data_IF_705836518005
#
_entry.id   IF_705836518005
#
_cell.length_a   1.000
_cell.length_b   1.000
_cell.length_c   1.000
_cell.angle_alpha   90.00
_cell.angle_beta   90.00
_cell.angle_gamma   90.00
#
_symmetry.space_group_name_H-M   'P 1'
#
loop_
_entity.id
_entity.type
_entity.pdbx_description
1 polymer ?
#
# COMPACT_ATOMS: atom_id res chain seq x y z
N UNK A 1 -42.49 52.53 63.04
CA UNK A 1 -41.47 51.42 63.47
C UNK A 1 -42.09 50.54 62.14
N UNK A 2 -41.10 50.27 61.29
CA UNK A 2 -41.48 49.64 60.54
C UNK A 2 -40.76 48.29 59.87
N UNK A 3 -41.92 46.95 59.71
CA UNK A 3 -42.14 45.51 59.30
C UNK A 3 -40.84 45.40 58.58
N UNK A 4 -39.94 44.52 58.52
CA UNK A 4 -39.22 44.04 57.71
C UNK A 4 -39.06 42.25 57.55
N UNK A 5 -39.43 41.62 56.73
CA UNK A 5 -39.80 40.00 56.41
C UNK A 5 -38.20 39.34 56.18
N UNK A 6 -38.17 38.15 56.58
CA UNK A 6 -37.44 37.16 56.21
C UNK A 6 -36.96 36.90 55.15
N UNK A 7 -35.68 36.59 54.53
CA UNK A 7 -35.39 36.29 53.52
C UNK A 7 -34.03 35.32 53.85
N UNK A 8 -34.33 34.36 53.48
CA UNK A 8 -33.22 33.49 53.15
C UNK A 8 -32.26 33.47 52.14
N UNK A 9 -30.97 33.52 52.48
CA UNK A 9 -30.02 33.59 50.99
C UNK A 9 -29.16 32.17 51.18
N UNK A 10 -28.86 31.21 50.07
CA UNK A 10 -27.96 30.58 49.97
C UNK A 10 -26.66 31.15 49.38
N UNK A 11 -25.80 30.92 50.60
CA UNK A 11 -23.99 31.21 49.60
C UNK A 11 -23.99 30.39 48.51
N UNK A 12 -23.79 30.89 47.57
CA UNK A 12 -22.83 30.44 46.03
C UNK A 12 -21.76 30.72 46.32
N UNK A 13 -20.67 29.69 46.40
CA UNK A 13 -18.95 29.79 46.58
C UNK A 13 -18.92 30.24 44.93
N UNK A 14 -18.06 30.87 44.61
CA UNK A 14 -17.36 31.26 42.95
C UNK A 14 -16.15 30.62 43.41
N UNK A 15 -16.09 29.48 42.63
CA UNK A 15 -14.67 29.06 42.12
C UNK A 15 -13.87 29.83 41.53
N UNK A 16 -12.57 30.40 41.72
CA UNK A 16 -11.58 31.56 40.76
C UNK A 16 -10.96 30.00 39.84
N UNK A 17 -11.32 30.05 38.47
CA UNK A 17 -10.37 29.37 37.50
C UNK A 17 -9.34 29.84 37.49
N UNK A 18 -8.29 28.72 38.28
CA UNK A 18 -6.95 28.79 38.06
C UNK A 18 -6.27 28.72 36.60
N UNK A 19 -5.79 29.74 36.60
CA UNK A 19 -5.01 29.62 34.68
C UNK A 19 -4.71 28.15 34.71
N UNK A 20 -4.84 27.46 33.35
CA UNK A 20 -4.28 26.10 33.21
C UNK A 20 -2.87 26.69 32.86
N UNK A 21 -1.93 25.55 33.28
CA UNK A 21 -0.58 25.94 32.96
C UNK A 21 -0.42 25.65 31.30
N UNK A 22 0.19 26.58 30.57
CA UNK A 22 0.47 25.74 29.07
C UNK A 22 1.17 24.34 28.77
N UNK A 23 0.50 23.52 28.57
CA UNK A 23 1.26 22.31 28.33
C UNK A 23 1.40 22.52 26.94
N UNK A 24 2.66 22.60 26.53
CA UNK A 24 3.22 23.61 24.87
C UNK A 24 3.13 22.51 24.16
N UNK A 25 3.23 23.50 22.70
CA UNK A 25 2.84 22.88 21.39
C UNK A 25 3.52 21.84 20.51
N UNK A 26 3.92 21.16 21.28
CA UNK A 26 4.80 19.64 20.28
C UNK A 26 3.59 18.43 20.84
N UNK A 27 2.54 18.25 21.66
CA UNK A 27 1.67 16.96 21.63
C UNK A 27 0.97 16.88 20.78
N UNK A 28 0.67 18.00 19.62
CA UNK A 28 -0.35 17.79 18.60
C UNK A 28 0.19 16.52 17.35
N UNK A 29 1.19 16.99 17.35
CA UNK A 29 1.98 16.37 16.17
C UNK A 29 1.98 14.74 16.14
N UNK A 30 1.85 14.34 17.50
CA UNK A 30 2.49 12.94 18.00
C UNK A 30 0.89 12.12 18.38
N UNK A 31 -0.24 12.66 17.84
CA UNK A 31 -1.54 12.12 18.10
C UNK A 31 -1.84 11.22 17.33
N UNK A 32 -1.88 9.61 17.96
CA UNK A 32 -2.43 8.69 17.39
C UNK A 32 -4.01 8.83 17.27
N UNK A 33 -4.42 10.07 17.96
CA UNK A 33 -5.99 9.95 17.62
C UNK A 33 -6.52 10.43 15.67
N UNK A 34 -7.36 9.58 15.38
CA UNK A 34 -7.72 9.99 14.17
C UNK A 34 -8.78 8.89 13.52
N UNK A 35 -9.87 9.58 12.87
CA UNK A 35 -10.68 8.34 12.05
C UNK A 35 -9.91 7.13 11.62
N UNK A 36 -10.16 5.53 11.92
CA UNK A 36 -9.52 4.51 11.13
C UNK A 36 -9.98 4.70 10.02
N UNK A 37 -10.02 2.90 9.08
CA UNK A 37 -10.42 2.74 7.72
C UNK A 37 -9.80 3.65 6.75
N UNK A 38 -10.57 3.77 5.72
CA UNK A 38 -10.33 4.20 4.22
C UNK A 38 -10.68 5.88 4.44
N UNK A 39 -10.39 6.53 3.94
CA UNK A 39 -10.70 8.06 3.62
C UNK A 39 -10.78 8.19 2.03
N UNK A 40 -11.39 8.22 1.31
CA UNK A 40 -11.35 8.95 -0.19
C UNK A 40 -11.39 10.02 -0.27
N UNK A 41 -9.98 11.01 -0.27
CA UNK A 41 -9.75 12.29 -0.90
C UNK A 41 -9.82 12.98 -2.09
N UNK A 42 -9.43 12.35 -2.35
CA UNK A 42 -9.61 12.90 -4.19
C UNK A 42 -10.46 11.20 -5.15
N UNK A 43 -11.55 11.85 -5.56
CA UNK A 43 -12.18 10.56 -6.43
C UNK A 43 -12.70 11.30 -7.92
N UNK A 44 -12.00 11.64 -8.52
CA UNK A 44 -12.36 11.69 -10.07
C UNK A 44 -13.29 10.70 -10.66
N UNK A 45 -14.08 10.63 -11.34
CA UNK A 45 -15.53 10.06 -11.88
C UNK A 45 -14.69 9.35 -13.34
N UNK A 46 -13.35 9.72 -13.65
CA UNK A 46 -12.72 8.84 -15.04
C UNK A 46 -11.70 8.43 -14.41
N UNK A 47 -11.22 7.86 -13.60
CA UNK A 47 -10.03 7.66 -12.43
C UNK A 47 -9.24 6.44 -13.09
N UNK A 48 -8.13 6.33 -13.40
CA UNK A 48 -7.18 5.42 -14.37
C UNK A 48 -6.10 4.73 -13.06
N UNK A 49 -6.46 5.17 -12.02
CA UNK A 49 -5.51 4.38 -10.52
C UNK A 49 -6.00 4.54 -9.31
N UNK A 50 -5.58 3.95 -8.63
CA UNK A 50 -6.00 3.86 -7.07
C UNK A 50 -4.18 4.62 -6.28
N UNK A 51 -4.74 5.54 -5.88
CA UNK A 51 -3.43 5.72 -4.52
C UNK A 51 -3.61 5.87 -3.54
N UNK A 52 -3.34 4.55 -2.45
CA UNK A 52 -3.75 4.31 -0.85
C UNK A 52 -1.98 4.63 -0.53
N UNK A 53 -2.34 6.13 0.61
CA UNK A 53 -1.57 6.09 1.82
C UNK A 53 -1.52 5.40 2.51
N UNK A 54 -0.56 4.80 3.01
CA UNK A 54 -0.56 3.86 4.45
C UNK A 54 0.35 4.78 5.80
N UNK A 55 -0.45 5.07 6.60
CA UNK A 55 0.38 5.72 7.48
C UNK A 55 1.30 4.83 8.63
N UNK A 56 2.31 5.44 9.31
CA UNK A 56 2.96 4.20 10.11
C UNK A 56 2.80 4.54 11.49
N UNK A 57 3.55 3.90 12.51
CA UNK A 57 3.54 4.55 14.15
C UNK A 57 3.68 5.91 14.48
N UNK A 58 3.20 6.07 15.43
CA UNK A 58 2.33 7.84 15.81
C UNK A 58 2.05 8.63 15.21
N UNK A 59 1.30 8.24 14.05
CA UNK A 59 0.67 8.45 12.89
C UNK A 59 -0.40 8.72 12.91
N UNK A 60 -1.42 9.39 11.66
CA UNK A 60 -2.94 8.90 11.09
C UNK A 60 -3.06 9.19 9.79
N UNK A 61 -3.91 8.78 9.34
CA UNK A 61 -4.35 9.08 7.85
C UNK A 61 -3.77 10.23 7.38
N UNK A 62 -4.08 11.58 7.74
CA UNK A 62 -3.96 12.65 7.56
C UNK A 62 -2.21 13.53 7.68
N UNK A 63 -2.56 13.53 9.19
CA UNK A 63 -0.87 14.55 9.88
C UNK A 63 -0.08 13.80 9.05
N UNK A 64 -0.06 12.31 8.64
CA UNK A 64 1.49 11.46 8.42
C UNK A 64 1.76 12.53 6.90
N UNK A 65 0.69 12.71 5.83
CA UNK A 65 1.17 13.67 5.15
C UNK A 65 1.01 15.45 4.37
N UNK A 66 0.88 15.60 6.14
CA UNK A 66 0.72 16.97 6.23
C UNK A 66 2.15 17.93 6.52
N UNK A 67 2.41 18.49 6.23
CA UNK A 67 3.72 19.75 6.29
C UNK A 67 3.16 20.50 7.37
N UNK A 68 4.18 21.15 8.11
CA UNK A 68 3.90 22.09 9.27
C UNK A 68 3.10 23.50 8.41
N UNK A 69 3.29 23.93 7.21
CA UNK A 69 2.57 25.04 6.95
C UNK A 69 1.20 24.40 6.33
N UNK A 70 0.33 23.51 6.88
CA UNK A 70 -0.69 22.68 6.68
C UNK A 70 -1.18 22.14 5.20
N UNK A 71 0.40 22.27 4.43
CA UNK A 71 0.20 21.29 3.11
C UNK A 71 -0.27 20.04 3.36
N UNK A 72 -1.61 19.64 3.01
CA UNK A 72 -1.78 18.03 3.19
C UNK A 72 -1.56 17.64 1.38
N UNK A 73 -0.04 16.93 1.31
CA UNK A 73 0.43 16.68 -0.56
C UNK A 73 -0.48 16.23 -0.89
N UNK A 74 -1.24 15.00 -0.65
CA UNK A 74 -1.90 14.15 -0.96
C UNK A 74 -2.83 14.69 -2.36
N UNK A 75 -3.67 15.81 -1.57
CA UNK A 75 -4.85 16.49 -2.29
C UNK A 75 -3.69 17.48 -2.93
N UNK A 76 -3.11 18.59 -2.07
CA UNK A 76 -2.86 19.47 -2.13
C UNK A 76 -1.54 19.55 -3.54
N UNK A 77 -0.94 18.78 -3.79
CA UNK A 77 0.33 18.58 -4.78
C UNK A 77 -0.04 17.53 -5.64
N UNK A 78 -0.69 16.10 -5.05
CA UNK A 78 -0.63 14.66 -6.09
C UNK A 78 -1.74 15.14 -6.91
N UNK A 79 -2.79 15.79 -6.69
CA UNK A 79 -3.96 15.63 -7.40
C UNK A 79 -4.22 16.17 -8.13
N UNK A 80 -3.14 17.22 -7.75
CA UNK A 80 -2.52 18.01 -9.26
C UNK A 80 -1.78 17.85 -10.39
N UNK A 81 -1.09 16.71 -9.87
CA UNK A 81 -0.07 16.35 -11.23
C UNK A 81 -1.00 14.85 -11.76
N UNK A 82 -1.61 13.96 -11.15
CA UNK A 82 -2.37 12.79 -11.46
C UNK A 82 -3.69 13.32 -11.07
N UNK A 83 -4.86 14.38 -11.70
CA UNK A 83 -5.74 14.71 -11.92
C UNK A 83 -7.06 13.35 -12.13
N UNK A 84 -6.59 12.53 -12.81
CA UNK A 84 -6.85 11.37 -12.98
C UNK A 84 -6.74 10.23 -11.79
N UNK A 85 -6.20 10.15 -11.05
CA UNK A 85 -5.81 9.59 -9.70
C UNK A 85 -6.79 9.51 -8.86
N UNK A 86 -7.62 8.42 -8.37
CA UNK A 86 -8.07 8.59 -6.95
C UNK A 86 -7.46 8.16 -5.90
N UNK A 87 -7.30 9.09 -4.66
CA UNK A 87 -6.21 8.94 -3.64
C UNK A 87 -6.76 8.61 -2.69
N UNK A 88 -6.51 7.34 -2.04
CA UNK A 88 -7.00 6.92 -0.87
C UNK A 88 -6.01 7.21 0.68
N UNK A 89 -6.84 7.36 1.72
CA UNK A 89 -5.70 7.13 3.03
C UNK A 89 -6.48 6.28 3.93
N UNK A 90 -5.31 5.34 4.26
CA UNK A 90 -6.26 4.88 5.00
C UNK A 90 -5.10 4.95 6.99
N UNK A 91 -6.41 4.61 7.83
CA UNK A 91 -6.09 5.15 9.06
C UNK A 91 -6.50 3.71 9.87
N UNK A 92 -5.09 3.52 10.84
CA UNK A 92 -5.25 2.30 11.94
C UNK A 92 -4.81 2.74 13.21
N UNK A 93 -4.95 2.10 14.02
CA UNK A 93 -4.62 2.44 15.65
C UNK A 93 -3.07 1.57 15.57
N UNK A 94 -2.12 3.06 15.56
CA UNK A 94 -0.71 3.08 15.65
C UNK A 94 -0.19 3.07 16.41
N UNK A 95 -0.85 3.38 17.72
CA UNK A 95 -0.02 3.25 19.01
C UNK A 95 0.95 2.36 19.25
N UNK A 96 2.27 2.95 19.58
CA UNK A 96 3.45 1.84 19.40
C UNK A 96 3.91 1.15 20.73
N UNK A 97 2.87 1.32 21.78
CA UNK A 97 2.69 0.90 22.52
C UNK A 97 1.89 -0.41 22.61
N UNK A 98 0.69 -0.29 21.62
CA UNK A 98 -0.40 -1.35 21.67
C UNK A 98 0.19 -2.34 20.22
N UNK A 99 0.96 -1.90 19.53
CA UNK A 99 1.23 -2.38 18.20
C UNK A 99 2.34 -3.33 19.03
N UNK A 100 3.39 -3.05 19.88
CA UNK A 100 4.47 -3.93 20.23
C UNK A 100 4.56 -4.66 21.35
N UNK A 101 3.41 -4.08 22.55
CA UNK A 101 3.43 -4.90 23.46
C UNK A 101 2.45 -6.30 23.85
N UNK A 102 1.18 -5.87 23.14
CA UNK A 102 0.15 -7.03 23.34
C UNK A 102 0.13 -7.72 22.11
N UNK A 103 0.56 -9.11 22.54
CA UNK A 103 0.77 -10.03 21.68
C UNK A 103 0.16 -9.69 20.01
N UNK A 104 1.83 -9.10 19.43
CA UNK A 104 1.71 -8.60 18.57
C UNK A 104 1.47 -9.16 16.69
N UNK A 105 1.03 -10.24 16.98
CA UNK A 105 0.68 -11.18 15.90
C UNK A 105 -0.34 -10.87 15.40
N UNK A 106 -1.60 -10.57 16.56
CA UNK A 106 -2.72 -10.07 15.98
C UNK A 106 -3.13 -9.04 15.61
N UNK A 107 -2.06 -8.16 15.89
CA UNK A 107 -2.53 -6.68 15.32
C UNK A 107 -1.66 -6.57 14.07
N UNK A 108 -0.79 -6.82 13.38
CA UNK A 108 -0.29 -6.68 12.56
C UNK A 108 -1.18 -7.12 11.23
N UNK A 109 -1.55 -8.78 11.49
CA UNK A 109 -2.60 -9.29 10.77
C UNK A 109 -3.93 -8.32 10.75
N UNK A 110 -4.38 -7.77 12.00
CA UNK A 110 -5.71 -7.48 11.74
C UNK A 110 -5.81 -6.06 11.00
N UNK A 111 -4.53 -5.09 10.92
CA UNK A 111 -4.54 -3.93 10.11
C UNK A 111 -4.42 -4.63 8.67
N UNK A 112 -2.94 -5.36 8.76
CA UNK A 112 -3.15 -5.85 7.03
C UNK A 112 -4.30 -6.82 6.77
N UNK A 113 -5.48 -7.06 7.50
CA UNK A 113 -6.86 -7.69 6.82
C UNK A 113 -7.73 -6.36 6.84
N UNK A 114 -7.31 -5.63 7.68
CA UNK A 114 -8.55 -4.69 7.92
C UNK A 114 -8.26 -3.38 6.24
N UNK A 115 -7.07 -3.67 5.74
CA UNK A 115 -6.75 -2.70 4.82
C UNK A 115 -7.14 -3.39 3.49
N UNK A 116 -6.80 -4.81 3.66
CA UNK A 116 -7.28 -5.63 2.27
C UNK A 116 -8.92 -5.66 1.83
N UNK A 117 -9.55 -5.77 3.30
CA UNK A 117 -10.75 -5.82 2.89
C UNK A 117 -11.76 -4.61 2.90
N UNK A 118 -11.38 -2.84 3.48
CA UNK A 118 -11.69 -1.85 2.89
C UNK A 118 -11.30 -1.43 1.90
N UNK A 119 -10.20 -1.59 1.21
CA UNK A 119 -10.32 -2.02 0.06
C UNK A 119 -10.89 -2.78 -1.26
N UNK A 120 -11.23 -3.58 -0.80
CA UNK A 120 -11.91 -4.48 -1.56
C UNK A 120 -13.40 -4.09 -1.59
N UNK A 121 -13.72 -3.38 -0.21
CA UNK A 121 -15.36 -2.61 -0.49
C UNK A 121 -15.37 -1.43 -1.27
N UNK A 122 -14.42 -1.04 -1.27
CA UNK A 122 -14.16 0.58 -1.88
C UNK A 122 -13.72 0.42 -3.04
N UNK A 123 -13.44 -0.60 -3.40
CA UNK A 123 -13.10 -0.38 -5.21
C UNK A 123 -14.40 -1.14 -5.81
N UNK A 124 -15.23 -2.17 -5.06
CA UNK A 124 -16.35 -2.78 -5.36
C UNK A 124 -16.49 -3.28 -7.09
N UNK A 125 -16.87 -3.81 -7.70
CA UNK A 125 -16.89 -3.74 -9.44
C UNK A 125 -15.50 -3.38 -10.14
N UNK A 126 -14.69 -2.42 -9.80
CA UNK A 126 -13.35 -1.75 -10.35
C UNK A 126 -12.67 -2.79 -10.32
N UNK A 127 -12.43 -4.20 -10.57
CA UNK A 127 -11.37 -4.45 -10.16
C UNK A 127 -9.96 -4.88 -11.51
N UNK A 128 -10.07 -3.81 -12.20
CA UNK A 128 -9.11 -3.64 -13.29
C UNK A 128 -7.55 -2.32 -12.92
N UNK A 129 -8.26 -1.06 -11.96
CA UNK A 129 -7.55 -0.40 -12.27
C UNK A 129 -6.19 -0.36 -10.97
N UNK A 130 -5.10 -0.01 -11.47
CA UNK A 130 -3.57 -0.43 -11.01
C UNK A 130 -3.53 0.09 -9.63
N UNK A 131 -3.40 -0.52 -8.79
CA UNK A 131 -3.28 0.57 -6.87
C UNK A 131 -1.79 0.36 -7.30
N UNK A 132 -1.53 1.50 -6.17
CA UNK A 132 -0.48 2.08 -5.94
C UNK A 132 -0.08 2.71 -4.60
N UNK A 133 0.74 1.71 -3.66
CA UNK A 133 0.73 2.11 -2.35
C UNK A 133 2.04 3.14 -2.04
N UNK A 134 1.86 4.18 -1.21
CA UNK A 134 2.87 4.98 -0.90
C UNK A 134 2.67 4.68 1.04
N UNK A 135 3.53 4.20 1.35
CA UNK A 135 3.55 3.29 2.70
C UNK A 135 4.63 4.04 3.16
N UNK A 136 4.31 4.59 5.01
CA UNK A 136 5.45 5.26 5.70
C UNK A 136 6.12 3.99 7.04
N UNK A 137 6.92 3.89 7.64
CA UNK A 137 7.58 3.14 8.02
C UNK A 137 7.17 1.89 8.63
N UNK A 138 6.01 1.82 9.23
CA UNK A 138 5.30 0.45 10.05
C UNK A 138 4.19 0.11 9.09
N UNK A 139 3.50 1.39 8.25
CA UNK A 139 2.18 1.66 7.26
C UNK A 139 3.08 0.58 6.00
N UNK A 140 3.93 0.02 6.01
CA UNK A 140 4.71 -0.53 4.70
C UNK A 140 4.31 -1.83 4.83
N UNK A 141 4.93 -2.32 6.33
CA UNK A 141 4.06 -4.02 6.76
C UNK A 141 2.61 -4.32 6.34
N UNK A 142 2.29 -3.07 6.87
CA UNK A 142 0.57 -3.45 7.37
C UNK A 142 0.47 -3.54 4.81
N UNK A 143 0.91 -3.06 4.47
CA UNK A 143 0.68 -3.21 2.87
C UNK A 143 1.15 -4.81 2.46
N UNK A 144 2.46 -4.96 3.34
CA UNK A 144 2.71 -6.51 3.00
C UNK A 144 2.01 -7.51 3.40
N UNK A 145 1.19 -7.54 4.61
CA UNK A 145 0.44 -8.41 5.03
C UNK A 145 -0.75 -8.49 4.66
N UNK A 146 -1.23 -7.10 3.68
CA UNK A 146 -2.47 -7.29 2.94
C UNK A 146 -2.24 -7.94 1.70
N UNK A 147 -1.09 -7.95 1.11
CA UNK A 147 -0.66 -8.40 -0.07
C UNK A 147 -0.31 -9.75 0.15
N UNK A 148 0.18 -10.35 0.93
CA UNK A 148 0.64 -11.41 1.72
C UNK A 148 -1.12 -12.07 1.57
N UNK A 149 -1.95 -11.39 2.49
CA UNK A 149 -3.56 -12.36 2.71
C UNK A 149 -3.90 -12.04 1.25
N UNK A 150 -3.73 -11.45 0.55
CA UNK A 150 -4.28 -11.05 -0.82
C UNK A 150 -3.95 -12.56 -1.65
N UNK A 151 -2.87 -12.61 -1.77
CA UNK A 151 -1.73 -14.32 -2.30
C UNK A 151 -2.41 -15.00 -1.79
N UNK A 152 -2.95 -15.28 -0.55
CA UNK A 152 -3.49 -16.87 -0.24
C UNK A 152 -5.10 -16.76 -0.32
N UNK A 153 -5.72 -15.65 -0.69
CA UNK A 153 -6.86 -16.03 -0.47
C UNK A 153 -7.70 -15.37 -2.17
N UNK A 154 -9.13 -16.38 -2.82
CA UNK A 154 -9.63 -16.00 -3.78
C UNK A 154 -10.09 -14.98 -4.28
N UNK A 155 -10.86 -14.25 -2.56
CA UNK A 155 -11.74 -12.70 -2.73
C UNK A 155 -10.81 -11.92 -2.91
N UNK A 156 -9.31 -12.06 -2.77
CA UNK A 156 -8.97 -10.72 -2.61
C UNK A 156 -7.65 -11.13 -3.25
N UNK A 157 -7.14 -11.81 -4.47
CA UNK A 157 -6.43 -11.66 -5.76
C UNK A 157 -6.33 -10.59 -6.27
N UNK A 158 -7.72 -10.20 -6.55
CA UNK A 158 -7.95 -9.45 -7.49
C UNK A 158 -6.95 -8.17 -6.70
N UNK A 159 -6.36 -7.47 -5.88
CA UNK A 159 -6.19 -6.21 -5.27
C UNK A 159 -4.33 -6.96 -5.48
N UNK A 160 -4.11 -8.18 -5.01
CA UNK A 160 -2.79 -8.83 -5.32
C UNK A 160 -1.92 -8.61 -7.08
N UNK A 161 -2.89 -8.95 -8.03
CA UNK A 161 -2.89 -8.74 -9.33
C UNK A 161 -2.95 -7.86 -10.18
N UNK A 162 -3.73 -6.48 -9.28
CA UNK A 162 -4.03 -5.44 -9.78
C UNK A 162 -3.02 -4.11 -8.81
N UNK A 163 -2.52 -4.66 -8.10
CA UNK A 163 -1.37 -3.99 -7.46
C UNK A 163 0.18 -3.53 -8.51
N UNK A 164 -0.01 -2.31 -9.14
CA UNK A 164 1.24 -2.14 -10.15
C UNK A 164 2.54 -2.02 -8.66
N UNK A 165 2.45 -1.20 -7.98
CA UNK A 165 3.32 -0.96 -7.15
C UNK A 165 3.49 -0.71 -5.68
N UNK A 166 4.37 -0.49 -4.75
CA UNK A 166 4.45 0.12 -3.55
C UNK A 166 5.61 1.15 -3.65
N UNK A 167 5.32 2.12 -2.97
CA UNK A 167 6.66 3.10 -2.25
C UNK A 167 6.63 2.84 -1.39
N UNK A 168 8.07 2.22 -0.64
CA UNK A 168 8.22 2.69 0.88
C UNK A 168 8.93 4.05 1.25
N UNK A 169 8.69 4.56 2.02
CA UNK A 169 9.40 5.12 3.11
C UNK A 169 9.79 5.23 4.67
N UNK A 170 10.95 4.75 4.50
CA UNK A 170 11.36 4.18 5.97
C UNK A 170 10.59 3.13 6.36
N UNK A 171 10.39 2.31 6.04
CA UNK A 171 9.96 0.70 6.28
C UNK A 171 11.00 0.20 6.35
N UNK A 172 11.20 0.04 7.97
CA UNK A 172 12.14 -0.85 8.36
C UNK A 172 11.89 -2.45 7.28
N UNK A 173 12.70 -2.80 6.60
CA UNK A 173 12.60 -4.23 6.25
C UNK A 173 13.58 -5.11 6.63
N UNK A 174 13.64 -6.05 7.79
CA UNK A 174 14.20 -6.56 8.42
C UNK A 174 14.58 -7.96 8.02
N UNK A 175 15.36 -7.54 6.99
CA UNK A 175 16.35 -8.72 6.51
C UNK A 175 17.17 -9.41 7.02
N UNK A 176 16.51 -10.78 7.08
CA UNK A 176 17.02 -12.07 7.79
C UNK A 176 17.52 -11.78 9.47
N UNK A 177 17.55 -10.95 9.99
CA UNK A 177 18.22 -9.88 11.17
C UNK A 177 17.22 -9.86 12.28
N UNK A 178 16.16 -10.53 13.31
CA UNK A 178 15.44 -9.94 14.23
C UNK A 178 15.75 -8.52 15.15
N UNK A 179 17.11 -8.54 14.94
CA UNK A 179 17.64 -7.67 15.80
C UNK A 179 17.33 -5.96 15.16
N UNK A 180 17.15 -5.80 13.63
CA UNK A 180 16.74 -4.63 13.16
C UNK A 180 15.43 -4.15 13.74
N UNK A 181 14.67 -4.94 13.80
CA UNK A 181 13.01 -4.45 14.51
C UNK A 181 13.04 -3.90 15.81
N UNK A 182 14.03 -4.61 16.39
CA UNK A 182 14.13 -4.65 18.14
C UNK A 182 14.27 -3.24 18.09
N UNK A 183 15.63 -2.94 17.75
CA UNK A 183 16.34 -1.65 17.96
C UNK A 183 15.14 -0.35 16.89
N UNK A 184 15.21 -0.58 16.16
CA UNK A 184 14.18 0.13 15.31
C UNK A 184 12.92 0.58 16.76
N UNK A 185 11.90 -0.31 17.13
CA UNK A 185 11.25 -0.44 18.02
C UNK A 185 10.94 0.39 18.95
N UNK A 186 12.74 0.12 20.13
CA UNK A 186 13.45 0.63 21.22
C UNK A 186 13.08 2.06 21.18
N UNK A 187 13.93 2.37 19.12
CA UNK A 187 14.24 4.22 19.10
C UNK A 187 12.71 4.55 18.67
N UNK A 188 11.97 3.97 18.15
CA UNK A 188 10.39 4.58 18.30
C UNK A 188 10.24 4.91 20.21
N UNK A 189 10.50 3.87 20.81
CA UNK A 189 9.57 3.89 21.95
C UNK A 189 10.54 5.00 22.96
N UNK A 190 11.27 5.12 22.52
CA UNK A 190 12.80 6.21 23.34
C UNK A 190 12.19 7.62 23.16
N UNK A 191 11.66 7.92 21.25
CA UNK A 191 11.09 9.30 20.96
C UNK A 191 9.44 9.38 21.59
N UNK A 192 8.76 8.41 21.33
CA UNK A 192 7.20 8.93 21.60
C UNK A 192 6.48 8.65 23.25
N UNK A 193 7.69 8.14 24.26
CA UNK A 193 7.16 8.03 25.34
C UNK A 193 8.09 9.05 26.50
N UNK A 194 8.86 10.03 25.93
CA UNK A 194 9.15 10.86 27.09
C UNK A 194 8.75 10.77 28.15
N UNK A 195 7.60 10.48 28.97
CA UNK A 195 6.85 10.84 30.24
C UNK A 195 6.48 9.46 30.99
N UNK A 196 6.73 8.72 30.65
CA UNK A 196 6.53 7.39 31.51
C UNK A 196 7.62 6.00 31.29
N UNK A 197 8.68 6.28 32.55
CA UNK A 197 9.81 5.29 32.18
C UNK A 197 9.48 4.08 32.60
N UNK A 198 8.84 3.24 32.96
CA UNK A 198 8.41 1.78 33.46
C UNK A 198 8.16 1.14 32.67
N UNK A 199 7.31 1.44 31.03
CA UNK A 199 6.91 0.39 29.74
C UNK A 199 8.38 0.07 28.91
N UNK A 200 9.52 0.01 29.38
CA UNK A 200 10.39 -0.54 28.56
C UNK A 200 11.05 -2.27 29.47
N UNK A 201 10.76 -2.20 30.27
CA UNK A 201 10.76 -4.23 31.11
C UNK A 201 10.18 -5.30 30.12
N UNK A 202 8.50 -4.85 29.57
CA UNK A 202 8.36 -6.05 29.13
C UNK A 202 8.39 -5.64 27.06
N UNK A 203 8.84 -4.98 26.74
CA UNK A 203 8.98 -4.96 25.25
C UNK A 203 9.67 -5.84 24.46
N UNK A 204 9.40 -6.93 25.33
CA UNK A 204 9.59 -8.58 24.29
C UNK A 204 9.36 -8.05 22.65
N UNK A 205 11.08 -8.68 21.83
CA UNK A 205 10.59 -8.50 20.73
C UNK A 205 9.82 -9.38 20.19
N UNK A 206 8.41 -8.47 19.70
CA UNK A 206 7.30 -9.69 18.82
C UNK A 206 8.25 -10.00 17.55
N UNK A 207 9.05 -10.18 17.35
CA UNK A 207 9.92 -10.02 16.45
C UNK A 207 9.60 -11.12 15.14
N UNK A 208 8.45 -12.20 15.73
CA UNK A 208 8.83 -13.39 14.89
C UNK A 208 7.20 -13.00 13.91
N UNK A 209 6.67 -11.96 14.27
CA UNK A 209 5.55 -11.97 13.32
C UNK A 209 5.88 -10.68 12.31
N UNK A 210 6.88 -9.47 12.47
CA UNK A 210 6.97 -9.14 11.31
C UNK A 210 7.95 -9.79 10.12
N UNK A 211 8.84 -10.49 11.14
CA UNK A 211 9.95 -11.57 9.76
C UNK A 211 9.25 -12.43 9.45
N UNK A 212 8.22 -13.10 9.70
CA UNK A 212 7.21 -13.64 8.88
C UNK A 212 6.44 -12.92 7.96
N UNK A 213 5.72 -11.87 8.30
CA UNK A 213 5.15 -10.88 7.13
C UNK A 213 6.16 -10.68 5.56
N UNK A 214 7.43 -10.26 6.10
CA UNK A 214 8.75 -9.94 5.61
C UNK A 214 9.11 -11.09 4.35
N UNK A 215 9.26 -12.23 5.43
CA UNK A 215 9.55 -13.72 4.43
C UNK A 215 8.28 -14.17 3.34
N UNK A 216 6.66 -14.00 4.12
CA UNK A 216 6.30 -14.14 3.50
C UNK A 216 5.93 -13.33 2.14
N UNK A 217 6.08 -12.04 1.87
CA UNK A 217 6.01 -11.21 1.05
C UNK A 217 7.30 -11.72 0.10
N UNK A 218 8.44 -11.80 0.63
CA UNK A 218 9.62 -11.77 -0.36
C UNK A 218 9.42 -12.93 -1.14
N UNK A 219 8.61 -14.26 -0.20
CA UNK A 219 8.33 -15.17 -0.80
C UNK A 219 7.06 -15.39 -1.86
N UNK A 220 5.97 -14.85 -1.90
CA UNK A 220 5.22 -13.94 -2.74
C UNK A 220 5.49 -13.63 -3.76
N UNK A 221 7.20 -12.57 -3.57
CA UNK A 221 7.86 -12.04 -4.72
C UNK A 221 8.54 -12.56 -5.86
N UNK A 222 9.00 -14.01 -5.13
CA UNK A 222 9.85 -14.71 -6.19
C UNK A 222 9.08 -15.60 -7.27
N UNK A 223 7.60 -15.32 -7.06
CA UNK A 223 6.48 -15.83 -8.07
C UNK A 223 6.87 -15.04 -9.38
N UNK A 224 7.26 -16.21 -10.67
CA UNK A 224 6.72 -15.29 -12.12
C UNK A 224 5.87 -14.62 -12.62
N UNK A 225 4.74 -14.77 -11.87
CA UNK A 225 3.28 -14.02 -12.04
C UNK A 225 2.87 -12.63 -11.67
N UNK A 226 4.10 -12.29 -10.40
CA UNK A 226 3.52 -11.15 -9.68
C UNK A 226 4.80 -9.99 -10.26
N UNK A 227 4.18 -9.04 -10.86
CA UNK A 227 5.47 -8.08 -11.58
C UNK A 227 5.12 -6.53 -10.40
N UNK A 228 5.63 -6.71 -9.12
CA UNK A 228 5.04 -5.71 -7.88
C UNK A 228 6.54 -5.11 -8.19
N UNK A 229 6.12 -3.57 -8.79
CA UNK A 229 7.55 -2.81 -8.78
C UNK A 229 7.35 -2.17 -7.40
N UNK A 230 8.79 -1.97 -6.76
CA UNK A 230 9.07 -1.19 -5.21
C UNK A 230 9.81 -0.27 -5.59
N UNK A 231 9.88 0.58 -4.93
CA UNK A 231 10.64 1.58 -4.62
C UNK A 231 11.08 1.79 -3.42
N UNK A 232 12.03 2.08 -2.74
CA UNK A 232 12.61 2.07 -1.09
C UNK A 232 13.10 3.89 -1.12
N UNK A 233 12.33 4.36 -0.45
CA UNK A 233 12.92 5.88 0.01
C UNK A 233 13.46 5.29 1.55
N UNK A 234 14.48 5.74 2.12
CA UNK A 234 15.07 5.95 3.76
C UNK A 234 15.60 7.37 3.51
N UNK A 235 15.59 7.74 5.31
CA UNK A 235 16.02 8.52 5.25
C UNK A 235 17.47 9.43 5.47
N UNK A 236 18.05 10.64 5.01
CA UNK A 236 18.84 10.94 5.27
C UNK A 236 19.64 11.45 6.40
N UNK A 237 18.67 12.29 7.39
CA UNK A 237 18.91 13.32 8.62
C UNK A 237 18.79 11.95 9.51
N UNK A 238 19.88 12.17 10.80
CA UNK A 238 19.16 11.78 11.82
C UNK A 238 17.83 12.72 12.59
N UNK A 239 17.48 12.01 13.46
CA UNK A 239 16.02 12.51 14.05
C UNK A 239 17.05 13.71 15.39
N UNK A 240 18.23 12.83 15.90
CA UNK A 240 18.93 13.88 17.19
C UNK A 240 20.31 12.80 16.97
N UNK A 241 21.22 13.40 17.86
CA UNK A 241 22.39 12.95 18.10
C UNK A 241 22.54 11.20 19.12
N UNK A 242 21.55 11.87 19.87
CA UNK A 242 20.95 10.53 20.96
C UNK A 242 20.50 9.70 20.05
N UNK A 243 19.32 9.58 19.22
CA UNK A 243 18.43 9.01 18.65
C UNK A 243 18.96 8.17 17.38
N UNK A 244 19.65 9.30 16.58
CA UNK A 244 20.17 9.17 15.54
C UNK A 244 19.05 8.76 14.18
N UNK A 245 18.94 8.23 13.44
CA UNK A 245 18.03 7.55 12.54
C UNK A 245 17.68 6.68 13.03
N UNK A 246 16.06 6.43 12.85
CA UNK A 246 14.81 5.78 13.38
C UNK A 246 15.31 4.52 12.45
N UNK A 247 15.30 4.09 11.17
CA UNK A 247 15.27 3.44 10.38
C UNK A 247 16.87 3.19 9.49
N UNK A 248 17.83 2.55 10.20
CA UNK A 248 18.82 2.52 9.25
C UNK A 248 18.28 2.22 7.93
N UNK A 249 19.57 2.31 6.15
CA UNK A 249 19.25 2.56 5.11
C UNK A 249 19.01 0.94 4.91
N UNK A 250 20.20 0.07 5.57
CA UNK A 250 20.18 -1.12 5.62
C UNK A 250 18.60 -1.96 5.89
N UNK A 251 18.27 -1.49 6.68
CA UNK A 251 16.99 -1.88 7.41
C UNK A 251 15.46 -1.76 6.12
N UNK A 252 15.63 0.11 5.54
CA UNK A 252 14.98 1.10 5.21
C UNK A 252 14.88 0.55 3.62
N UNK A 253 15.94 -0.94 2.99
CA UNK A 253 15.61 -0.97 1.67
C UNK A 253 15.65 -2.30 1.25
N UNK A 254 15.22 -3.14 -0.24
CA UNK A 254 14.68 -4.14 -0.31
C UNK A 254 16.15 -4.26 -1.38
N UNK A 255 17.38 -4.78 -1.62
CA UNK A 255 18.36 -4.77 -2.28
C UNK A 255 18.22 -4.96 -3.78
N UNK A 256 17.34 -5.97 -3.95
CA UNK A 256 16.94 -6.46 -5.64
C UNK A 256 15.92 -5.08 -5.88
N UNK A 257 15.90 -3.90 -5.21
CA UNK A 257 15.45 -2.30 -5.96
C UNK A 257 15.39 -1.29 -5.86
N UNK A 258 15.21 -0.59 -6.41
CA UNK A 258 15.77 1.06 -6.67
C UNK A 258 15.26 1.29 -5.41
N UNK A 259 16.45 2.44 -4.75
CA UNK A 259 16.00 2.86 -3.75
C UNK A 259 17.25 4.45 -3.28
N UNK A 260 16.67 5.33 -2.72
CA UNK A 260 17.20 6.56 -2.75
C UNK A 260 16.89 7.22 -1.34
N UNK A 261 17.69 8.10 -0.72
CA UNK A 261 17.50 8.98 0.19
C UNK A 261 16.45 10.17 0.07
N UNK A 262 15.67 10.50 1.24
CA UNK A 262 14.90 11.91 1.24
C UNK A 262 15.85 12.12 2.25
N UNK A 263 15.92 13.99 1.89
CA UNK A 263 16.55 14.89 2.52
C UNK A 263 16.21 15.22 3.89
N UNK A 264 15.92 14.38 4.85
CA UNK A 264 14.77 14.53 5.63
C UNK A 264 15.25 13.33 6.65
N UNK A 265 14.47 13.51 7.99
CA UNK A 265 14.44 12.38 9.54
C UNK A 265 13.28 11.57 8.99
N UNK A 266 12.81 10.78 9.69
CA UNK A 266 11.98 9.72 9.89
C UNK A 266 10.45 10.17 10.02
N UNK A 267 10.96 11.22 10.41
CA UNK A 267 9.68 12.52 10.54
C UNK A 267 8.70 12.68 9.73
N UNK A 268 9.64 13.44 8.82
CA UNK A 268 9.50 14.73 8.35
C UNK A 268 9.65 14.55 6.44
N UNK A 269 10.20 12.95 6.25
CA UNK A 269 10.49 12.62 5.18
C UNK A 269 9.15 12.33 4.58
N UNK A 270 8.10 12.52 4.69
CA UNK A 270 6.68 12.52 4.04
C UNK A 270 5.97 13.31 4.33
N UNK A 271 6.43 14.85 4.25
CA UNK A 271 5.70 15.96 4.65
C UNK A 271 6.60 17.36 4.43
N UNK A 272 6.02 16.92 2.45
CA UNK A 272 6.51 17.63 1.73
C UNK A 272 5.65 19.74 2.10
N UNK A 273 6.80 20.40 1.67
CA UNK A 273 6.36 21.90 1.70
C UNK A 273 5.50 22.52 0.45
N UNK A 274 5.58 21.91 -0.68
CA UNK A 274 5.05 22.41 -2.25
C UNK A 274 5.20 21.42 -2.99
N UNK A 275 5.06 21.80 -3.98
CA UNK A 275 5.71 21.22 -5.72
C UNK A 275 6.86 21.80 -5.77
N UNK A 276 7.72 22.69 -5.24
CA UNK A 276 9.30 22.38 -5.91
C UNK A 276 10.33 21.62 -4.58
N UNK A 277 9.38 21.05 -3.88
CA UNK A 277 10.07 20.55 -2.54
C UNK A 277 10.97 19.19 -3.44
N UNK A 278 12.09 19.20 -2.97
CA UNK A 278 12.72 17.68 -3.63
C UNK A 278 12.24 16.70 -3.52
N UNK A 279 11.67 16.47 -2.20
CA UNK A 279 11.72 15.17 -1.90
C UNK A 279 10.32 14.66 -2.64
N UNK A 280 9.68 15.36 -2.56
CA UNK A 280 8.08 15.59 -3.27
C UNK A 280 8.01 14.90 -4.93
N UNK A 281 9.26 16.28 -4.95
CA UNK A 281 9.72 15.51 -6.74
C UNK A 281 10.60 14.40 -7.17
N UNK A 282 11.06 13.70 -6.39
CA UNK A 282 11.42 12.23 -6.50
C UNK A 282 10.47 11.22 -6.42
N UNK A 283 9.57 11.40 -5.34
CA UNK A 283 8.32 10.51 -4.80
C UNK A 283 6.96 10.52 -6.32
N UNK A 284 7.22 12.12 -6.88
CA UNK A 284 6.41 12.25 -7.82
C UNK A 284 6.82 11.37 -9.14
N UNK A 285 7.98 11.73 -9.60
CA UNK A 285 8.95 11.06 -10.73
C UNK A 285 8.61 9.59 -10.50
N UNK A 286 8.89 8.90 -9.30
CA UNK A 286 8.45 7.28 -9.38
C UNK A 286 7.47 7.18 -9.77
N UNK A 287 6.08 7.60 -9.24
CA UNK A 287 4.60 7.33 -9.68
C UNK A 287 4.63 7.44 -11.15
N UNK A 288 4.89 9.24 -11.91
CA UNK A 288 5.20 9.10 -13.08
C UNK A 288 5.68 7.86 -14.02
N UNK A 289 6.95 7.76 -13.72
CA UNK A 289 7.71 6.76 -14.43
C UNK A 289 6.48 5.18 -14.17
N UNK A 290 5.64 4.66 -13.16
CA UNK A 290 5.11 3.71 -13.08
C UNK A 290 3.87 3.84 -13.52
N UNK A 291 3.05 4.48 -13.49
CA UNK A 291 2.18 4.81 -14.50
C UNK A 291 1.97 5.15 -16.14
N UNK A 292 2.91 5.70 -16.68
CA UNK A 292 3.66 6.06 -18.03
C UNK A 292 4.12 4.08 -18.56
N UNK A 293 4.85 3.70 -17.81
CA UNK A 293 5.33 2.22 -18.68
C UNK A 293 3.66 1.66 -18.09
N UNK A 294 2.45 1.40 -17.14
CA UNK A 294 1.91 0.86 -17.17
C UNK A 294 0.28 1.22 -18.25
N UNK A 295 0.40 2.50 -18.68
CA UNK A 295 -0.21 2.93 -19.66
C UNK A 295 0.10 2.76 -20.82
N UNK A 296 1.85 2.72 -21.49
CA UNK A 296 2.09 2.32 -22.42
C UNK A 296 1.92 0.67 -22.62
N UNK A 297 1.76 -0.02 -22.02
CA UNK A 297 1.81 -1.65 -21.41
C UNK A 297 0.26 -2.06 -21.97
N UNK A 298 -0.74 -1.39 -21.49
CA UNK A 298 -1.96 -1.79 -21.50
C UNK A 298 -2.50 -1.55 -22.91
N UNK A 299 -1.94 -0.36 -23.52
CA UNK A 299 -2.10 0.52 -24.80
C UNK A 299 -1.73 -0.75 -25.95
N UNK A 300 -0.99 -1.29 -25.73
CA UNK A 300 -0.03 -2.48 -26.59
C UNK A 300 -0.84 -3.68 -26.44
N UNK A 301 -1.12 -3.88 -25.56
CA UNK A 301 -2.07 -5.22 -25.01
C UNK A 301 -3.77 -5.35 -25.92
N UNK A 302 -4.12 -3.61 -25.78
CA UNK A 302 -5.09 -3.65 -26.40
C UNK A 302 -5.05 -3.53 -27.92
N UNK A 303 -3.63 -2.91 -28.62
CA UNK A 303 -3.89 -2.67 -30.09
C UNK A 303 -3.26 -4.26 -30.77
N UNK A 304 -2.60 -5.77 -29.83
CA UNK A 304 -2.72 -6.49 -30.48
C UNK A 304 -3.91 -7.74 -30.06
N UNK A 305 -4.71 -7.78 -29.95
CA UNK A 305 -6.47 -8.01 -29.91
C UNK A 305 -7.09 -8.12 -31.27
N UNK A 306 -6.87 -8.99 -32.16
CA UNK A 306 -7.99 -8.47 -33.37
C UNK A 306 -9.34 -8.21 -33.27
N UNK A 307 -9.39 -6.81 -34.16
CA UNK A 307 -10.71 -6.14 -34.35
C UNK A 307 -11.27 -7.60 -34.83
N UNK A 308 -12.22 -7.95 -33.96
CA UNK A 308 -13.51 -8.24 -34.68
C UNK A 308 -14.35 -8.23 -35.97
N UNK A 309 -13.79 -8.70 -36.70
CA UNK A 309 -14.44 -8.70 -38.29
C UNK A 309 -15.92 -8.75 -37.97
N UNK A 310 -16.88 -7.98 -38.64
CA UNK A 310 -18.34 -8.18 -38.30
C UNK A 310 -19.23 -9.77 -38.23
N UNK A 311 -18.95 -10.39 -37.05
CA UNK A 311 -20.05 -11.72 -37.71
C UNK A 311 -21.34 -11.66 -38.68
N UNK A 312 -21.01 -11.98 -39.52
CA UNK A 312 -22.15 -12.05 -40.47
C UNK A 312 -23.08 -13.25 -39.88
N UNK A 313 -24.36 -12.53 -39.80
CA UNK A 313 -25.31 -13.53 -39.21
C UNK A 313 -25.71 -14.41 -40.64
N UNK A 314 -25.33 -15.80 -40.43
CA UNK A 314 -25.55 -17.34 -41.22
C UNK A 314 -26.67 -18.07 -40.35
N UNK A 315 -27.89 -18.09 -40.63
CA UNK A 315 -28.64 -18.69 -39.98
C UNK A 315 -28.55 -20.14 -41.01
N UNK A 316 -27.84 -21.27 -40.44
CA UNK A 316 -27.76 -22.58 -41.16
C UNK A 316 -27.20 -23.59 -40.39
N UNK A 317 -28.26 -24.54 -40.48
CA UNK A 317 -28.35 -26.04 -39.38
C UNK A 317 -27.12 -26.18 -38.94
N UNK A 318 -26.68 -26.75 -38.06
CA UNK A 318 -26.21 -27.77 -36.77
C UNK A 318 -25.49 -28.55 -37.32
N UNK A 319 -24.04 -29.03 -38.07
CA UNK A 319 -23.57 -30.10 -38.21
C UNK A 319 -22.02 -30.06 -37.41
N UNK A 320 -21.79 -31.00 -36.31
CA UNK A 320 -20.74 -30.96 -35.28
C UNK A 320 -19.55 -31.01 -36.09
N UNK A 321 -18.72 -30.11 -36.44
CA UNK A 321 -17.01 -30.52 -36.43
C UNK A 321 -16.01 -29.93 -35.67
N UNK A 322 -15.63 -31.10 -35.17
CA UNK A 322 -14.10 -30.90 -34.20
C UNK A 322 -13.21 -30.35 -35.28
N UNK A 323 -12.53 -29.11 -34.45
CA UNK A 323 -11.21 -28.49 -34.95
C UNK A 323 -10.20 -28.91 -34.13
N UNK A 324 -9.10 -29.78 -34.34
CA UNK A 324 -7.70 -30.05 -33.72
C UNK A 324 -6.67 -29.21 -34.59
N UNK A 325 -5.38 -29.04 -33.77
CA UNK A 325 -4.63 -27.76 -34.32
C UNK A 325 -3.88 -28.19 -35.63
N UNK A 326 -4.19 -27.30 -37.07
CA UNK A 326 -3.57 -27.22 -37.83
C UNK A 326 -1.98 -26.89 -37.96
N UNK A 327 -1.20 -27.90 -38.58
CA UNK A 327 0.28 -27.54 -38.90
C UNK A 327 0.36 -27.38 -39.94
N UNK A 328 1.18 -26.10 -40.28
CA UNK A 328 1.60 -25.59 -41.73
C UNK A 328 3.13 -26.07 -41.77
N UNK A 329 3.14 -26.93 -42.41
CA UNK A 329 5.26 -27.53 -42.61
C UNK A 329 5.19 -28.16 -43.74
N UNK A 330 6.60 -28.70 -43.92
CA UNK A 330 6.72 -29.56 -45.18
C UNK A 330 6.64 -31.02 -44.42
N UNK A 331 6.00 -31.67 -45.43
CA UNK A 331 6.07 -33.20 -44.81
C UNK A 331 7.19 -33.76 -45.83
N UNK A 332 8.12 -34.12 -45.00
CA UNK A 332 9.10 -34.92 -45.92
C UNK A 332 9.38 -36.34 -44.85
N UNK A 333 8.54 -37.61 -45.54
CA UNK A 333 8.58 -38.52 -45.23
C UNK A 333 8.81 -39.86 -46.06
N UNK A 334 9.70 -40.60 -45.96
CA UNK A 334 9.83 -41.92 -46.36
C UNK A 334 9.47 -42.69 -47.15
N UNK A 335 8.13 -43.38 -46.52
CA UNK A 335 7.47 -44.16 -47.24
C UNK A 335 5.86 -44.08 -47.98
N UNK A 336 5.74 -44.29 -49.47
CA UNK A 336 4.76 -43.65 -49.79
C UNK A 336 4.48 -45.51 -50.05
N UNK A 337 3.01 -45.78 -50.05
CA UNK A 337 2.87 -47.10 -50.58
C UNK A 337 1.92 -46.60 -51.79
N UNK A 338 2.35 -48.04 -52.89
CA UNK A 338 1.82 -47.55 -54.59
C UNK A 338 0.45 -47.75 -54.47
N UNK A 339 -0.36 -46.80 -55.13
CA UNK A 339 -1.67 -47.37 -55.58
C UNK A 339 -2.58 -45.63 -55.13
N UNK A 340 -1.96 -44.44 -54.51
CA UNK A 340 -2.36 -43.36 -54.02
C UNK A 340 -2.47 -42.28 -55.36
N UNK A 341 -3.42 -41.87 -55.82
CA UNK A 341 -3.79 -40.86 -56.42
C UNK A 341 -3.70 -39.19 -55.72
N UNK A 342 -3.35 -38.26 -55.45
CA UNK A 342 -3.28 -36.82 -55.08
C UNK A 342 -3.85 -36.00 -56.26
N UNK A 343 -4.77 -35.25 -56.07
CA UNK A 343 -5.52 -34.41 -56.54
C UNK A 343 -6.40 -33.64 -55.26
N UNK A 344 -5.73 -32.46 -55.01
CA UNK A 344 -6.33 -31.38 -53.84
C UNK A 344 -6.37 -31.77 -52.26
N UNK A 345 -5.73 -32.24 -51.53
CA UNK A 345 -5.80 -31.90 -50.22
C UNK A 345 -6.65 -32.59 -49.19
N UNK A 346 -6.95 -33.81 -49.57
CA UNK A 346 -8.01 -34.33 -48.10
C UNK A 346 -7.64 -36.07 -48.40
N UNK A 347 -7.25 -36.75 -47.19
CA UNK A 347 -6.64 -38.54 -47.41
C UNK A 347 -8.02 -39.05 -45.93
N UNK A 348 -8.96 -39.94 -46.84
CA UNK A 348 -9.77 -39.74 -45.86
C UNK A 348 -9.52 -41.42 -45.50
N UNK A 349 -9.39 -41.98 -44.06
CA UNK A 349 -9.36 -43.30 -44.02
C UNK A 349 -10.37 -43.87 -42.70
N UNK A 350 -10.74 -45.05 -43.61
CA UNK A 350 -12.19 -45.51 -42.80
C UNK A 350 -11.73 -46.65 -42.32
N UNK A 351 -12.56 -46.89 -41.10
CA UNK A 351 -12.06 -48.11 -40.15
C UNK A 351 -13.11 -48.94 -40.10
N UNK A 352 -13.00 -50.00 -40.26
CA UNK A 352 -14.54 -50.89 -39.59
C UNK A 352 -14.61 -50.74 -37.99
N UNK A 353 -15.96 -50.41 -37.83
CA UNK A 353 -16.38 -50.74 -36.47
C UNK A 353 -16.82 -51.95 -35.79
#
# INVERSE_FOLDING_TARGET
MSWLKKRVHSTTTRTEVAAGLDTGANNELYSTDGPTGIRVVVDPSDATADIVFVHGLTGNREKTWTHQNKTFWPIALLSEDFPRARILTFGYDADVVRFWTIASSNRLDDHGKSLAYALLDHRGSVEQRPILFIAHSLGGLVCEEALNLSSKRQDLQSMLTNTLGIVFMGTPHGGSHVAGWGTTVAKYVNVFRGTNREILHNLQPGSSDLQRTEEDFQHMMMRDDIKLKIYCFYEALKMNDTVGKIVERESAILPAYDNCSINADHRTMTKFTGRADAGYGQVRGVLERWIKDYESNTSRSNADQPVNAPKATDNATRVSSYHGPVFNGPISGRYVIPGSQTTGSTVNFNFPG
#
